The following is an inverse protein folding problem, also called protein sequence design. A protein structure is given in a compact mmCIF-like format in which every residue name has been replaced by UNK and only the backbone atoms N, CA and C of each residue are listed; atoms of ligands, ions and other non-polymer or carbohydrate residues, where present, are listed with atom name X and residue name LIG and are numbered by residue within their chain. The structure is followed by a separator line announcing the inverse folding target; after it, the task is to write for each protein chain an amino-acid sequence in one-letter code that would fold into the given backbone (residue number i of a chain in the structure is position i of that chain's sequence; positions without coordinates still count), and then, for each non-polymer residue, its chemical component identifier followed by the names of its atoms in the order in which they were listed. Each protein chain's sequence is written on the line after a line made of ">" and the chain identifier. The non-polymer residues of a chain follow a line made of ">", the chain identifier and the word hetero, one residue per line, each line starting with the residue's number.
data_IF_726467941256
#
_entry.id   IF_726467941256
#
_cell.length_a   1.000
_cell.length_b   1.000
_cell.length_c   1.000
_cell.angle_alpha   90.00
_cell.angle_beta   90.00
_cell.angle_gamma   90.00
#
_symmetry.space_group_name_H-M   'P 1'
#
loop_
_entity.id
_entity.type
_entity.pdbx_description
1 polymer ?
#
# COMPACT_ATOMS: atom_id res chain seq x y z
N UNK A 1 -7.62 -0.73 -7.52
CA UNK A 1 -8.17 0.39 -7.71
C UNK A 1 -6.20 0.57 -7.65
N UNK A 2 -5.78 1.39 -8.24
CA UNK A 2 -4.31 1.66 -8.48
C UNK A 2 -4.47 3.43 -8.00
N UNK A 3 -3.11 3.55 -7.62
CA UNK A 3 -3.21 5.11 -8.10
C UNK A 3 -1.61 5.21 -8.93
N UNK A 4 -1.53 6.19 -9.60
CA UNK A 4 -0.68 6.80 -10.00
C UNK A 4 0.18 7.40 -9.41
N UNK A 5 -0.45 8.22 -8.07
CA UNK A 5 0.28 9.64 -7.23
C UNK A 5 0.22 9.86 -5.98
N UNK A 6 0.76 9.92 -5.39
CA UNK A 6 0.55 9.71 -3.68
C UNK A 6 1.58 11.08 -3.42
N UNK A 7 0.88 11.52 -2.34
CA UNK A 7 2.20 13.04 -1.70
C UNK A 7 2.11 12.86 -0.17
N UNK A 8 3.05 13.35 0.63
CA UNK A 8 2.71 13.24 2.07
C UNK A 8 4.02 14.49 1.85
N UNK A 9 4.00 14.60 3.33
CA UNK A 9 5.21 15.65 4.02
C UNK A 9 5.84 14.75 4.85
N UNK A 10 7.55 15.33 4.56
CA UNK A 10 8.59 14.88 5.33
C UNK A 10 8.20 15.00 6.52
N UNK A 11 8.54 13.84 7.45
CA UNK A 11 8.86 14.10 8.78
C UNK A 11 7.28 13.31 9.24
N UNK A 12 6.14 13.16 8.56
CA UNK A 12 5.07 12.84 8.83
C UNK A 12 5.34 10.79 8.55
N UNK A 13 4.40 10.21 9.45
CA UNK A 13 4.57 8.84 8.85
C UNK A 13 3.08 8.16 8.52
N UNK A 14 2.11 9.16 7.54
CA UNK A 14 1.25 8.86 7.20
C UNK A 14 0.61 9.47 6.16
N UNK A 15 0.53 8.62 4.95
CA UNK A 15 0.09 9.23 3.35
C UNK A 15 -1.54 8.92 3.82
N UNK A 16 -2.00 9.86 3.24
CA UNK A 16 -3.41 10.12 3.14
C UNK A 16 -3.87 9.62 1.82
N UNK A 17 -4.16 8.23 1.72
CA UNK A 17 -4.63 7.77 0.85
C UNK A 17 -5.77 6.46 0.98
N UNK A 18 -6.55 6.12 0.54
CA UNK A 18 -7.58 5.06 0.39
C UNK A 18 -7.33 3.85 0.21
N UNK A 19 -7.02 2.91 0.87
CA UNK A 19 -7.06 1.39 0.16
C UNK A 19 -8.50 0.95 0.89
N UNK A 20 -9.07 -0.27 -0.04
CA UNK A 20 -10.07 -0.65 0.09
C UNK A 20 -9.88 -2.50 0.12
N UNK A 21 -10.43 -3.79 0.00
CA UNK A 21 -11.06 -4.82 -0.63
C UNK A 21 -12.24 -4.71 -0.94
N UNK A 22 -12.77 -4.67 -1.92
CA UNK A 22 -13.91 -4.84 -2.43
C UNK A 22 -14.65 -5.96 -1.36
N UNK A 23 -16.19 -5.44 -1.51
CA UNK A 23 -16.87 -6.65 -0.56
C UNK A 23 -17.27 -7.84 -1.46
N UNK A 24 -17.46 -7.94 -2.70
CA UNK A 24 -17.77 -8.72 -3.77
C UNK A 24 -16.45 -10.21 -4.07
N UNK A 25 -15.12 -9.06 -3.04
CA UNK A 25 -13.95 -10.22 -3.47
C UNK A 25 -14.25 -11.51 -2.50
N UNK A 26 -13.31 -12.54 -3.38
CA UNK A 26 -13.27 -13.90 -2.34
C UNK A 26 -11.84 -14.09 -1.38
N UNK A 27 -11.33 -13.20 -1.44
CA UNK A 27 -10.34 -13.44 -0.73
C UNK A 27 -9.71 -12.41 0.28
N UNK A 28 -8.63 -12.14 0.87
CA UNK A 28 -8.12 -11.31 2.01
C UNK A 28 -7.40 -10.81 1.34
N UNK A 29 -6.76 -9.16 1.21
CA UNK A 29 -5.95 -8.68 0.51
C UNK A 29 -5.39 -7.98 1.57
N UNK A 30 -3.73 -8.07 1.17
CA UNK A 30 -2.73 -7.35 2.67
C UNK A 30 -1.71 -6.42 1.19
N UNK A 31 -1.98 -5.33 1.85
CA UNK A 31 -1.38 -3.92 0.77
C UNK A 31 0.43 -3.44 1.54
N UNK A 32 0.93 -3.28 0.29
CA UNK A 32 2.76 -2.86 0.88
C UNK A 32 2.73 -1.45 -0.18
N UNK A 33 3.98 -1.18 0.65
CA UNK A 33 4.34 0.25 -0.25
C UNK A 33 6.06 -0.17 -0.44
N UNK A 34 6.64 -0.02 -1.10
CA UNK A 34 8.20 -0.48 -1.71
C UNK A 34 8.83 0.57 -2.26
N UNK A 35 9.51 1.37 -2.06
CA UNK A 35 10.41 2.54 -2.44
C UNK A 35 11.20 2.32 -3.23
N UNK A 36 11.63 2.58 -4.65
CA UNK A 36 12.72 2.28 -5.83
C UNK A 36 13.90 1.67 -5.49
N UNK A 37 14.32 1.68 -3.98
CA UNK A 37 15.47 0.70 -3.94
C UNK A 37 15.29 -0.30 -2.87
N UNK A 38 13.79 -0.78 -2.78
CA UNK A 38 13.43 -2.03 -1.87
C UNK A 38 13.10 -2.05 -0.90
N UNK A 39 13.18 -0.75 0.10
CA UNK A 39 12.76 -0.40 0.96
C UNK A 39 11.39 -0.44 1.27
N UNK A 40 10.67 -1.65 1.90
CA UNK A 40 9.31 -1.66 2.35
C UNK A 40 9.10 -0.13 3.47
N UNK A 41 7.82 0.23 3.31
CA UNK A 41 7.71 1.44 4.29
C UNK A 41 6.48 1.65 4.52
N UNK A 42 5.38 0.71 4.42
CA UNK A 42 4.23 0.31 4.58
C UNK A 42 3.37 -1.19 4.44
N UNK A 43 2.95 -1.89 5.22
CA UNK A 43 2.19 -2.98 5.09
C UNK A 43 0.83 -3.02 5.66
N UNK A 44 0.24 -3.42 5.51
CA UNK A 44 -1.20 -3.58 6.09
C UNK A 44 -1.39 -4.84 6.74
N UNK A 45 -2.27 -4.78 7.66
CA UNK A 45 -2.99 -6.12 8.03
C UNK A 45 -4.35 -6.69 6.93
N UNK A 46 -4.00 -7.78 6.84
CA UNK A 46 -5.10 -8.39 5.86
C UNK A 46 -6.16 -8.19 5.58
N UNK A 47 -7.61 -7.65 5.16
CA UNK A 47 -8.25 -7.02 5.13
C UNK A 47 -9.51 -7.80 4.47
N UNK A 48 -10.55 -8.01 5.10
CA UNK A 48 -11.64 -8.76 4.88
C UNK A 48 -12.42 -7.88 3.48
N UNK A 49 -12.83 -8.46 2.94
CA UNK A 49 -14.03 -8.13 1.66
C UNK A 49 -14.88 -6.83 2.61
N UNK A 50 -14.90 -5.64 2.01
CA UNK A 50 -15.49 -4.69 2.78
C UNK A 50 -14.76 -3.82 3.56
N UNK A 51 -13.53 -4.30 4.13
CA UNK A 51 -12.91 -3.15 4.82
C UNK A 51 -12.12 -2.32 4.31
N UNK A 52 -11.73 -1.15 4.49
CA UNK A 52 -11.02 0.18 3.90
C UNK A 52 -10.21 0.32 5.02
N UNK A 53 -8.70 1.06 4.37
CA UNK A 53 -8.13 2.22 4.82
C UNK A 53 -8.44 3.17 4.30
N UNK A 54 -8.34 4.15 5.36
CA UNK A 54 -8.45 5.98 5.44
C UNK A 54 -7.19 6.26 5.01
N UNK A 55 -6.03 6.03 6.09
CA UNK A 55 -5.07 5.96 5.47
C UNK A 55 -3.72 5.41 5.81
N UNK A 56 -2.57 5.23 5.17
CA UNK A 56 -1.49 4.45 5.14
C UNK A 56 -0.44 5.15 6.40
N UNK A 57 -0.38 3.62 7.60
CA UNK A 57 0.61 4.35 8.46
C UNK A 57 1.98 3.79 8.17
N UNK A 58 2.86 4.17 7.63
CA UNK A 58 3.81 4.17 7.63
C UNK A 58 5.39 3.41 8.63
N UNK A 59 5.96 3.07 8.44
CA UNK A 59 6.76 2.32 9.34
C UNK A 59 8.22 3.14 9.90
N UNK A 60 8.77 4.20 9.08
CA UNK A 60 9.27 4.80 8.97
C UNK A 60 9.07 6.68 8.63
N UNK A 61 9.92 7.49 8.80
CA UNK A 61 9.85 8.62 7.93
C UNK A 61 10.74 8.25 6.69
N UNK A 62 9.88 9.41 4.96
CA UNK A 62 10.98 9.28 4.32
C UNK A 62 11.39 10.58 4.11
N UNK A 63 12.57 10.70 3.38
CA UNK A 63 13.02 12.10 3.19
C UNK A 63 12.29 12.55 2.33
N UNK A 64 12.36 14.06 1.73
CA UNK A 64 11.90 14.76 0.73
C UNK A 64 12.31 14.13 -0.31
N UNK A 65 11.49 14.23 -1.46
CA UNK A 65 11.86 13.81 -2.94
C UNK A 65 10.72 13.22 -4.06
N UNK A 66 11.24 13.17 -5.05
CA UNK A 66 10.22 12.47 -5.57
C UNK A 66 10.90 10.79 -5.67
N UNK A 67 9.57 10.01 -5.48
CA UNK A 67 10.21 8.37 -5.77
C UNK A 67 9.38 7.99 -6.66
N UNK A 68 9.73 7.99 -8.05
CA UNK A 68 8.73 7.70 -9.22
C UNK A 68 8.59 6.36 -9.50
N UNK A 69 9.18 5.85 -8.99
CA UNK A 69 8.96 4.17 -9.36
C UNK A 69 8.92 2.72 -8.32
N UNK A 70 7.92 3.94 -6.86
CA UNK A 70 7.30 3.28 -6.08
C UNK A 70 6.12 2.52 -6.36
N UNK A 71 6.33 1.37 -5.78
CA UNK A 71 5.18 0.07 -5.80
C UNK A 71 4.59 -0.05 -4.85
N UNK A 72 3.19 0.17 -5.25
CA UNK A 72 1.81 -0.80 -4.61
C UNK A 72 2.01 -1.93 -4.75
N UNK A 73 2.18 -2.99 -4.02
CA UNK A 73 1.99 -4.64 -4.08
C UNK A 73 0.51 -4.89 -3.17
N UNK A 74 -0.24 -5.49 -4.15
CA UNK A 74 -1.14 -6.27 -3.38
C UNK A 74 -1.28 -7.54 -3.29
N UNK A 75 -1.57 -8.20 -2.21
CA UNK A 75 -1.05 -9.61 -2.30
C UNK A 75 -2.83 -10.32 -1.64
N UNK A 76 -2.80 -11.21 -2.73
CA UNK A 76 -4.42 -12.23 -2.03
C UNK A 76 -4.04 -13.55 -1.46
N UNK A 77 -5.15 -13.57 -0.71
CA UNK A 77 -5.03 -14.60 0.35
C UNK A 77 -6.13 -15.06 0.56
N UNK A 78 -5.98 -16.91 0.22
CA UNK A 78 -7.48 -17.66 0.82
C UNK A 78 -7.71 -17.43 2.03
N UNK A 79 -9.22 -17.31 1.89
CA UNK A 79 -9.65 -17.37 3.65
C UNK A 79 -9.57 -19.07 3.99
N UNK A 80 -9.11 -18.62 5.59
CA UNK A 80 -9.31 -20.33 6.44
C UNK A 80 -7.54 -20.88 6.44
N UNK A 81 -6.81 -21.29 5.37
CA UNK A 81 -5.62 -21.57 5.72
C UNK A 81 -4.66 -20.26 5.04
N UNK A 82 -4.63 -19.55 4.93
CA UNK A 82 -3.87 -17.45 4.77
C UNK A 82 -3.27 -18.20 3.62
N UNK A 83 -3.33 -19.44 2.31
CA UNK A 83 -2.39 -19.47 1.60
C UNK A 83 -2.67 -18.43 0.07
N UNK A 84 -0.96 -17.94 0.01
CA UNK A 84 -1.02 -17.11 -1.04
C UNK A 84 -2.02 -17.38 -2.38
N UNK A 85 -2.73 -16.31 -2.87
CA UNK A 85 -2.90 -17.02 -4.27
C UNK A 85 -2.34 -16.18 -5.21
N UNK A 86 -2.35 -14.76 -5.43
CA UNK A 86 -1.45 -13.81 -6.11
C UNK A 86 -1.14 -12.94 -5.79
N UNK A 87 -0.19 -12.16 -6.74
CA UNK A 87 0.04 -10.66 -5.93
C UNK A 87 0.15 -10.14 -7.25
N UNK A 88 -0.18 -8.45 -6.94
CA UNK A 88 0.23 -7.63 -8.71
C UNK A 88 0.45 -6.35 -8.02
N UNK A 89 1.69 -6.02 -8.90
CA UNK A 89 2.14 -5.00 -8.36
C UNK A 89 1.70 -3.32 -9.14
N UNK A 90 1.26 -2.58 -8.45
CA UNK A 90 0.81 -1.11 -9.08
C UNK A 90 2.45 0.05 -9.05
N UNK A 91 2.72 0.18 -10.26
CA UNK A 91 3.87 1.23 -9.69
C UNK A 91 3.22 2.55 -9.73
N UNK A 92 3.96 3.58 -9.26
CA UNK A 92 3.33 5.22 -8.94
C UNK A 92 4.23 5.85 -8.44
N UNK A 93 3.97 7.39 -8.60
CA UNK A 93 5.39 8.26 -8.06
C UNK A 93 4.40 8.50 -6.48
N UNK A 94 5.67 8.41 -5.53
CA UNK A 94 5.35 9.11 -4.23
C UNK A 94 6.20 10.63 -4.17
N UNK A 95 5.17 11.28 -4.00
CA UNK A 95 6.09 13.06 -3.96
C UNK A 95 5.85 12.75 -2.04
N UNK A 96 7.28 13.23 -1.63
CA UNK A 96 7.85 13.34 -0.30
C UNK A 96 8.04 14.99 -0.18
N UNK A 97 7.09 15.97 0.43
CA UNK A 97 7.23 17.41 0.26
C UNK A 97 7.75 17.44 1.58
N UNK A 98 8.77 18.92 1.43
CA UNK A 98 9.48 19.39 2.46
C UNK A 98 8.64 19.88 2.99
#
# INVERSE_FOLDING_TARGET
>A
PGYDYMSMKAGEKTIPARLYNPEGNNCLIEAAIILPDGTEIFRSDKLDPGDTLDALNLSRTVPAGMYERTILRYSCYAFGDMRRLNEADVIFTLEVKP
#
